data_IF_008063730051
#
_entry.id   IF_008063730051
#
_cell.length_a   1.000
_cell.length_b   1.000
_cell.length_c   1.000
_cell.angle_alpha   90.00
_cell.angle_beta   90.00
_cell.angle_gamma   90.00
#
_symmetry.space_group_name_H-M   'P 1'
#
loop_
_entity.id
_entity.type
_entity.pdbx_description
1 polymer ?
#
# COMPACT_ATOMS: atom_id res chain seq x y z
N UNK A 1 -4.35 9.50 18.31
CA UNK A 1 -3.42 8.00 18.09
C UNK A 1 -1.98 7.69 17.30
N UNK A 2 -0.82 6.96 17.50
CA UNK A 2 0.30 7.05 17.31
C UNK A 2 -0.01 6.37 15.81
N UNK A 3 0.99 6.94 14.60
CA UNK A 3 1.15 6.53 13.46
C UNK A 3 2.17 6.63 12.95
N UNK A 4 3.15 4.74 12.35
CA UNK A 4 3.82 4.98 11.99
C UNK A 4 4.22 4.84 10.13
N UNK A 5 5.14 6.04 10.30
CA UNK A 5 4.94 5.83 8.35
C UNK A 5 6.47 4.83 7.70
N UNK A 6 5.80 3.77 7.10
CA UNK A 6 6.89 3.07 6.48
C UNK A 6 6.88 3.09 5.42
N UNK A 7 8.59 3.95 4.91
CA UNK A 7 8.56 3.78 3.23
C UNK A 7 10.19 3.18 2.85
N UNK A 8 9.87 2.20 2.87
CA UNK A 8 11.04 1.15 2.54
C UNK A 8 11.72 1.26 0.96
N UNK A 9 12.95 1.40 0.86
CA UNK A 9 13.60 1.15 -0.68
C UNK A 9 13.09 0.30 -1.67
N UNK A 10 12.82 -1.34 -1.26
CA UNK A 10 12.88 -1.94 -2.12
C UNK A 10 13.74 -2.27 -2.80
N UNK A 11 14.96 -2.41 -3.00
CA UNK A 11 16.19 -2.38 -3.52
C UNK A 11 16.45 -3.98 -3.23
N UNK A 12 16.02 -4.61 -2.28
CA UNK A 12 16.73 -5.83 -1.84
C UNK A 12 15.44 -6.72 -2.21
N UNK A 13 15.61 -7.96 -2.59
CA UNK A 13 14.31 -9.27 -2.53
C UNK A 13 13.81 -8.98 -1.08
N UNK A 14 14.26 -9.26 -0.46
CA UNK A 14 13.56 -10.14 1.22
C UNK A 14 13.24 -8.73 1.71
N UNK A 15 13.29 -7.50 1.39
CA UNK A 15 12.60 -6.28 1.96
C UNK A 15 10.96 -6.84 1.36
N UNK A 16 10.90 -7.42 1.00
CA UNK A 16 9.09 -7.71 0.28
C UNK A 16 8.57 -9.02 1.91
N UNK A 17 9.88 -9.35 2.61
CA UNK A 17 9.20 -10.65 3.48
C UNK A 17 9.59 -9.76 4.72
N UNK A 18 10.32 -9.08 5.15
CA UNK A 18 11.19 -8.26 5.69
C UNK A 18 10.13 -7.38 6.89
N UNK A 19 9.27 -6.71 5.68
CA UNK A 19 8.75 -5.52 6.01
C UNK A 19 7.72 -5.84 6.28
N UNK A 20 6.91 -6.66 5.86
CA UNK A 20 5.67 -6.87 6.68
C UNK A 20 5.99 -8.02 7.87
N UNK A 21 6.65 -8.57 8.59
CA UNK A 21 7.01 -8.98 9.25
C UNK A 21 7.33 -8.35 10.33
N UNK A 22 7.89 -7.12 10.04
CA UNK A 22 8.20 -5.98 10.96
C UNK A 22 6.95 -5.18 11.48
N UNK A 23 5.82 -5.08 10.30
CA UNK A 23 4.38 -4.15 10.91
C UNK A 23 4.01 -5.20 11.65
N UNK A 24 3.84 -6.50 11.45
CA UNK A 24 3.26 -7.98 12.36
C UNK A 24 3.65 -7.50 13.98
N UNK A 25 4.95 -7.23 13.88
CA UNK A 25 6.07 -7.51 15.00
C UNK A 25 5.35 -6.31 15.93
N UNK A 26 5.55 -5.20 15.11
CA UNK A 26 4.99 -3.92 16.30
C UNK A 26 3.72 -3.82 16.62
N UNK A 27 3.02 -4.58 15.50
CA UNK A 27 1.50 -4.23 16.11
C UNK A 27 1.19 -5.41 17.26
N UNK A 28 1.99 -6.45 17.45
CA UNK A 28 1.81 -7.46 18.56
C UNK A 28 2.07 -6.73 19.45
N UNK A 29 3.43 -5.48 19.54
CA UNK A 29 3.79 -5.22 21.01
C UNK A 29 3.22 -4.08 21.16
N UNK A 30 2.66 -3.20 19.93
CA UNK A 30 1.55 -2.25 20.10
C UNK A 30 -0.06 -2.34 19.57
N UNK A 31 -0.91 -2.87 20.15
CA UNK A 31 -1.96 -3.05 19.68
C UNK A 31 -2.35 -1.56 19.16
N UNK A 32 -2.78 -0.55 19.60
CA UNK A 32 -2.99 0.40 19.14
C UNK A 32 -2.53 1.33 17.97
N UNK A 33 -1.18 1.14 17.56
CA UNK A 33 -0.16 2.18 16.51
C UNK A 33 -0.71 1.64 15.23
N UNK A 34 -1.23 2.41 15.08
CA UNK A 34 -1.64 2.84 13.05
C UNK A 34 0.16 2.22 12.49
N UNK A 35 -0.85 1.77 11.16
CA UNK A 35 0.89 1.79 9.96
C UNK A 35 0.40 1.83 9.02
N UNK A 36 1.17 3.19 8.36
CA UNK A 36 0.94 3.55 6.68
C UNK A 36 2.04 2.93 6.15
N UNK A 37 2.15 1.90 5.15
CA UNK A 37 3.29 1.69 4.51
C UNK A 37 3.34 1.60 3.28
N UNK A 38 4.15 2.82 2.58
CA UNK A 38 4.27 2.61 1.25
C UNK A 38 4.90 0.97 0.40
N UNK A 39 4.64 1.16 -0.91
CA UNK A 39 5.29 0.16 -1.52
C UNK A 39 5.04 1.03 -3.18
N UNK A 40 6.20 0.54 -4.00
CA UNK A 40 6.33 0.62 -5.68
C UNK A 40 5.39 -0.58 -6.39
N UNK A 41 4.52 0.19 -7.73
CA UNK A 41 4.00 -1.24 -8.74
C UNK A 41 5.03 -1.12 -9.91
N UNK A 42 5.69 -2.21 -9.75
CA UNK A 42 6.31 -2.10 -10.81
C UNK A 42 5.34 -3.64 -11.60
N UNK A 43 4.42 -4.49 -10.73
CA UNK A 43 3.46 -5.66 -11.12
C UNK A 43 2.86 -5.99 -9.73
N UNK A 44 1.62 -6.45 -9.64
CA UNK A 44 0.96 -6.35 -8.59
C UNK A 44 1.42 -7.99 -8.30
N UNK A 45 2.42 -8.83 -8.57
CA UNK A 45 2.82 -9.85 -7.98
C UNK A 45 2.97 -9.30 -6.08
N UNK A 46 4.73 -8.49 -6.13
CA UNK A 46 4.73 -8.50 -4.73
C UNK A 46 4.03 -7.38 -3.57
N UNK A 47 3.25 -6.66 -4.20
CA UNK A 47 2.44 -5.92 -3.55
C UNK A 47 1.33 -7.29 -2.86
N UNK A 48 0.88 -7.98 -3.48
CA UNK A 48 -0.39 -9.11 -3.43
C UNK A 48 0.21 -9.75 -2.39
N UNK A 49 2.17 -10.59 -2.45
CA UNK A 49 2.38 -11.57 -1.42
C UNK A 49 2.37 -10.19 -0.22
N UNK A 50 2.85 -8.77 0.08
CA UNK A 50 2.57 -8.17 0.76
C UNK A 50 1.44 -7.99 1.68
N UNK A 51 -0.06 -7.64 0.89
CA UNK A 51 -1.10 -7.86 1.76
C UNK A 51 -1.69 -9.29 2.23
N UNK A 52 -1.28 -10.22 1.25
CA UNK A 52 -2.03 -11.55 1.64
C UNK A 52 -0.56 -11.95 3.20
N UNK A 53 0.50 -11.83 3.02
CA UNK A 53 1.30 -11.79 4.42
C UNK A 53 0.78 -11.28 5.89
N UNK A 54 0.31 -9.60 5.64
CA UNK A 54 -0.87 -8.78 6.86
C UNK A 54 -1.90 -9.58 6.88
N UNK A 55 -2.41 -10.24 5.57
CA UNK A 55 -3.84 -10.68 6.14
C UNK A 55 -2.99 -12.24 7.04
N UNK A 56 -2.45 -12.76 6.89
CA UNK A 56 -1.62 -13.59 7.65
C UNK A 56 -1.59 -14.02 9.15
N UNK A 57 -0.91 -12.80 8.98
CA UNK A 57 -0.63 -11.80 10.51
C UNK A 57 -1.94 -11.52 11.12
N UNK A 58 -3.40 -12.19 10.92
CA UNK A 58 -4.35 -11.37 11.59
C UNK A 58 -4.98 -10.08 11.38
N UNK A 59 -4.12 -9.25 10.81
CA UNK A 59 -4.06 -7.46 10.57
C UNK A 59 -5.66 -7.03 9.72
N UNK A 60 -6.25 -6.42 10.20
CA UNK A 60 -7.17 -5.52 9.03
C UNK A 60 -6.09 -4.42 8.55
N UNK A 61 -6.85 -4.57 7.46
CA UNK A 61 -6.00 -3.02 6.48
C UNK A 61 -6.96 -2.84 5.35
N UNK A 62 -6.41 -2.02 4.66
CA UNK A 62 -7.05 -1.50 3.27
C UNK A 62 -5.68 -0.85 2.84
N UNK A 63 -5.63 -1.66 1.51
CA UNK A 63 -4.35 -0.65 0.52
C UNK A 63 -4.95 -0.24 -0.35
N UNK A 64 -4.76 0.89 -0.86
CA UNK A 64 -4.85 2.03 -1.66
C UNK A 64 -4.04 2.17 -3.05
N UNK A 65 -4.10 1.32 -4.37
CA UNK A 65 -3.02 0.86 -5.39
C UNK A 65 -3.33 2.39 -6.06
N UNK A 66 -2.29 3.70 -6.54
CA UNK A 66 -2.43 4.64 -7.75
C UNK A 66 -1.55 4.01 -8.57
N UNK A 67 -2.34 3.68 -9.97
CA UNK A 67 -1.46 3.54 -10.79
C UNK A 67 -1.63 4.52 -11.75
N UNK A 68 -0.43 5.08 -12.40
CA UNK A 68 -0.74 6.67 -12.83
C UNK A 68 -0.37 5.59 -14.71
N UNK A 69 0.08 4.78 -14.81
CA UNK A 69 0.19 4.18 -15.80
C UNK A 69 -0.03 2.35 -16.26
N UNK A 70 -0.88 1.86 -17.01
CA UNK A 70 -1.10 0.91 -16.87
C UNK A 70 0.19 -0.53 -16.96
N UNK A 71 0.53 -1.40 -16.07
CA UNK A 71 1.62 -2.38 -15.53
C UNK A 71 2.33 -2.77 -17.05
N UNK A 72 1.46 -3.29 -17.71
CA UNK A 72 1.53 -4.08 -18.74
C UNK A 72 2.42 -3.15 -19.84
N UNK A 73 2.46 -1.74 -20.06
CA UNK A 73 2.98 -1.07 -20.81
C UNK A 73 4.21 -0.07 -20.63
N UNK A 74 4.56 -0.86 -19.20
CA UNK A 74 5.82 -0.13 -18.27
C UNK A 74 6.39 -1.56 -17.44
N UNK A 75 6.99 -2.22 -18.62
CA UNK A 75 7.93 -3.18 -18.16
C UNK A 75 9.08 -2.61 -17.48
N UNK A 76 9.30 -3.29 -16.31
CA UNK A 76 10.02 -3.19 -15.45
C UNK A 76 10.51 -1.70 -14.54
N UNK A 77 9.52 -0.89 -15.42
CA UNK A 77 9.88 0.38 -14.93
C UNK A 77 8.41 0.75 -13.70
N UNK A 78 8.57 1.80 -12.62
CA UNK A 78 7.57 2.12 -11.70
C UNK A 78 6.15 2.61 -13.02
N UNK A 79 5.29 2.02 -12.53
CA UNK A 79 3.63 2.22 -12.78
C UNK A 79 3.05 3.33 -12.13
N UNK A 80 3.12 2.77 -10.60
CA UNK A 80 2.39 3.12 -9.41
C UNK A 80 2.91 3.04 -8.20
N UNK A 81 2.44 3.79 -7.29
CA UNK A 81 2.65 3.18 -6.12
C UNK A 81 1.51 3.04 -4.91
N UNK A 82 1.48 1.78 -4.07
CA UNK A 82 0.31 1.74 -3.61
C UNK A 82 0.78 2.00 -2.19
N UNK A 83 -0.64 2.31 -0.99
CA UNK A 83 -0.53 2.52 0.15
C UNK A 83 -1.14 1.16 1.33
N UNK A 84 -0.54 0.93 2.32
CA UNK A 84 -1.19 -0.38 2.79
C UNK A 84 -1.13 0.52 4.29
N UNK A 85 -3.13 0.50 4.78
CA UNK A 85 -3.29 1.23 5.85
C UNK A 85 -3.69 -0.19 7.14
N UNK A 86 -3.07 -0.27 8.11
CA UNK A 86 -3.59 -1.19 9.18
C UNK A 86 -3.79 -0.30 10.40
N UNK A 87 -5.04 -0.16 11.30
CA UNK A 87 -5.82 0.01 12.17
C UNK A 87 -5.49 2.17 11.50
N UNK A 88 -5.74 2.49 10.69
CA UNK A 88 -5.59 3.46 10.71
C UNK A 88 -6.41 4.80 11.21
N UNK A 89 -5.92 5.77 11.64
CA UNK A 89 -6.51 7.07 12.33
C UNK A 89 -8.06 7.28 11.38
N UNK A 90 -8.82 7.31 12.13
CA UNK A 90 -10.18 7.42 11.43
C UNK A 90 -10.29 8.69 10.43
N UNK A 91 -10.56 8.49 9.30
CA UNK A 91 -11.13 9.43 8.04
C UNK A 91 -9.96 9.44 6.87
N UNK A 92 -8.35 8.86 8.11
CA UNK A 92 -7.37 8.42 6.88
C UNK A 92 -7.18 8.36 5.67
N UNK A 93 -8.50 6.76 5.40
CA UNK A 93 -8.02 6.08 4.07
C UNK A 93 -9.03 7.69 3.55
N UNK A 94 -10.40 7.74 3.88
CA UNK A 94 -11.22 8.54 2.83
C UNK A 94 -10.20 9.89 2.67
N UNK A 95 -9.60 10.75 3.05
CA UNK A 95 -8.49 11.73 3.04
C UNK A 95 -7.94 11.04 1.83
N UNK A 96 -7.11 9.97 1.53
CA UNK A 96 -6.22 9.31 0.73
C UNK A 96 -6.76 8.88 -0.40
N UNK A 97 -7.62 8.85 -0.19
CA UNK A 97 -9.34 8.83 -1.26
C UNK A 97 -9.12 9.94 -2.37
N UNK A 98 -9.68 10.63 -1.43
CA UNK A 98 -9.79 12.16 -2.13
C UNK A 98 -8.77 12.46 -2.45
N UNK A 99 -7.32 12.89 -2.06
CA UNK A 99 -6.43 12.92 -2.60
C UNK A 99 -6.16 12.07 -3.80
N UNK A 100 -6.03 11.10 -3.92
CA UNK A 100 -5.96 10.79 -5.11
C UNK A 100 -6.70 10.55 -6.33
N UNK A 101 -7.91 10.84 -5.98
CA UNK A 101 -8.72 11.53 -6.97
C UNK A 101 -8.39 13.16 -7.88
N UNK A 102 -7.50 13.74 -6.83
CA UNK A 102 -7.17 15.05 -7.35
C UNK A 102 -5.63 14.62 -8.43
N UNK A 103 -4.78 13.70 -7.47
CA UNK A 103 -3.36 13.59 -7.58
C UNK A 103 -3.57 12.15 -9.14
N UNK A 104 -4.46 11.16 -9.12
CA UNK A 104 -4.37 10.52 -10.41
C UNK A 104 -4.28 11.33 -11.71
N UNK A 105 -5.48 12.22 -12.06
CA UNK A 105 -5.51 12.38 -13.39
C UNK A 105 -4.08 13.36 -13.58
N UNK A 106 -3.59 14.16 -12.26
CA UNK A 106 -2.65 15.24 -12.55
C UNK A 106 -1.32 14.48 -12.63
N UNK A 107 -1.36 12.97 -12.16
CA UNK A 107 0.05 12.21 -12.54
C UNK A 107 -0.55 10.94 -13.73
N UNK A 108 -1.21 11.43 -14.22
CA UNK A 108 -1.48 10.38 -15.50
C UNK A 108 -0.44 10.49 -16.48
N UNK A 109 0.47 9.71 -16.96
CA UNK A 109 0.98 9.94 -17.76
C UNK A 109 0.70 9.54 -19.43
N UNK A 110 -0.34 9.14 -19.73
CA UNK A 110 -1.62 9.27 -21.07
C UNK A 110 -3.02 9.24 -20.78
N UNK A 111 -3.53 9.73 -21.71
CA UNK A 111 -5.48 9.02 -21.40
C UNK A 111 -5.70 7.83 -21.79
N UNK A 112 -6.60 7.36 -21.65
CA UNK A 112 -6.69 7.36 -19.78
C UNK A 112 -6.05 6.55 -18.88
N UNK A 113 -4.92 6.89 -18.60
CA UNK A 113 -4.00 6.12 -18.10
C UNK A 113 -3.97 5.95 -16.35
N UNK A 114 -4.71 6.40 -15.81
CA UNK A 114 -5.00 6.18 -14.25
C UNK A 114 -6.06 5.76 -13.41
N UNK A 115 -5.75 4.98 -12.25
CA UNK A 115 -6.84 4.40 -12.14
C UNK A 115 -6.08 3.85 -9.92
N UNK A 116 -7.15 4.02 -9.35
CA UNK A 116 -7.15 3.80 -8.48
C UNK A 116 -7.92 2.86 -7.82
N UNK A 117 -6.89 1.56 -7.30
CA UNK A 117 -7.44 0.49 -6.81
C UNK A 117 -7.30 0.20 -5.05
N UNK A 118 -9.00 0.17 -4.47
CA UNK A 118 -8.45 -0.01 -3.21
C UNK A 118 -8.73 -1.14 -2.93
N UNK A 119 -8.84 -2.12 -2.02
CA UNK A 119 -8.56 -3.51 -1.33
C UNK A 119 -8.37 -3.41 0.22
N UNK A 120 -9.48 -3.87 0.50
CA UNK A 120 -9.97 -3.81 2.51
C UNK A 120 -10.17 -5.66 2.71
N UNK A 121 -9.97 -5.93 3.80
CA UNK A 121 -9.81 -6.55 4.85
C UNK A 121 -10.35 -6.51 5.91
N UNK A 122 -11.03 -7.68 6.79
CA UNK A 122 -10.82 -7.52 8.52
C UNK A 122 -10.24 -8.63 8.72
N UNK A 123 -10.12 -8.56 10.26
CA UNK A 123 -9.25 -9.03 10.91
C UNK A 123 -9.80 -10.69 10.76
N UNK A 124 -8.61 -11.83 10.65
CA UNK A 124 -9.49 -13.27 11.06
C UNK A 124 -9.65 -13.52 12.24
#
# INVERSE_FOLDING_TARGET
>A
ADLAIVDPPYVRREEWDEVPAAVAAAKARHPGLGVLLWYPIKAFTRPHQLQHAIRRAGLAATALDLVSTPVELRKNALAGSGLLLVDPPAGLVDALITAAAVLGPALATRPPSWELRATSWGAV
#
